data_IF_377863653144
#
_entry.id   IF_377863653144
#
_cell.length_a   1.000
_cell.length_b   1.000
_cell.length_c   1.000
_cell.angle_alpha   90.00
_cell.angle_beta   90.00
_cell.angle_gamma   90.00
#
_symmetry.space_group_name_H-M   'P 1'
#
loop_
_entity.id
_entity.type
_entity.pdbx_description
1 polymer ?
#
# COMPACT_ATOMS: atom_id res chain seq x y z
N UNK A 1 0.12 -6.99 -29.65
CA UNK A 1 -1.31 -7.08 -28.17
C UNK A 1 -0.83 -8.13 -27.73
N UNK A 2 -0.58 -8.26 -26.58
CA UNK A 2 -0.33 -9.38 -25.34
C UNK A 2 -1.76 -9.45 -25.08
N UNK A 3 -2.53 -10.69 -25.83
CA UNK A 3 -3.81 -10.89 -25.06
C UNK A 3 -3.37 -11.40 -23.53
N UNK A 4 -4.30 -10.71 -22.37
CA UNK A 4 -4.10 -11.60 -21.14
C UNK A 4 -4.42 -13.12 -21.44
N UNK A 5 -3.51 -14.01 -20.72
CA UNK A 5 -3.66 -15.40 -20.48
C UNK A 5 -5.12 -15.47 -20.01
N UNK A 6 -5.91 -16.31 -20.89
CA UNK A 6 -7.29 -16.92 -19.89
C UNK A 6 -6.95 -16.65 -18.20
N UNK A 7 -5.76 -18.05 -17.82
CA UNK A 7 -5.68 -18.48 -16.67
C UNK A 7 -5.72 -16.68 -15.40
N UNK A 8 -4.50 -15.79 -16.47
CA UNK A 8 -4.62 -14.77 -15.69
C UNK A 8 -5.51 -13.93 -15.44
N UNK A 9 -6.38 -13.71 -16.18
CA UNK A 9 -8.09 -13.49 -16.13
C UNK A 9 -8.96 -14.09 -15.32
N UNK A 10 -9.22 -15.37 -14.99
CA UNK A 10 -9.61 -15.92 -13.87
C UNK A 10 -9.31 -16.05 -12.76
N UNK A 11 -7.86 -15.81 -12.62
CA UNK A 11 -7.49 -15.57 -11.11
C UNK A 11 -7.52 -14.28 -10.67
N UNK A 12 -7.43 -13.45 -11.54
CA UNK A 12 -7.94 -11.80 -11.72
C UNK A 12 -9.20 -11.31 -10.71
N UNK A 13 -10.01 -12.57 -12.14
CA UNK A 13 -11.89 -12.47 -11.17
C UNK A 13 -12.01 -12.75 -9.99
N UNK A 14 -11.15 -14.29 -9.97
CA UNK A 14 -11.44 -14.63 -8.67
C UNK A 14 -10.62 -13.85 -7.55
N UNK A 15 -10.03 -13.37 -7.64
CA UNK A 15 -9.27 -12.24 -6.71
C UNK A 15 -10.35 -11.20 -6.41
N UNK A 16 -10.59 -10.60 -7.62
CA UNK A 16 -11.60 -9.40 -7.03
C UNK A 16 -12.94 -9.67 -6.48
N UNK A 17 -13.71 -11.03 -7.03
CA UNK A 17 -14.37 -11.51 -6.98
C UNK A 17 -14.83 -11.63 -5.14
N UNK A 18 -13.46 -12.67 -4.42
CA UNK A 18 -13.04 -12.21 -3.26
C UNK A 18 -12.85 -11.36 -2.24
N UNK A 19 -12.37 -10.49 -2.97
CA UNK A 19 -12.08 -8.89 -2.54
C UNK A 19 -13.38 -8.58 -1.96
N UNK A 20 -14.05 -8.03 -3.32
CA UNK A 20 -15.86 -7.87 -2.96
C UNK A 20 -16.49 -8.66 -2.21
N UNK A 21 -16.40 -10.12 -1.72
CA UNK A 21 -16.92 -10.76 -0.39
C UNK A 21 -16.55 -10.21 0.16
N UNK A 22 -14.91 -10.22 0.36
CA UNK A 22 -14.83 -9.81 1.80
C UNK A 22 -15.44 -8.32 2.37
N UNK A 23 -15.55 -7.43 1.24
CA UNK A 23 -15.86 -5.96 1.65
C UNK A 23 -17.45 -6.08 1.92
N UNK A 24 -18.20 -7.07 1.11
CA UNK A 24 -20.06 -6.98 1.51
C UNK A 24 -19.80 -7.20 2.56
N UNK A 25 -19.11 -8.35 3.25
CA UNK A 25 -18.74 -9.20 4.51
C UNK A 25 -19.18 -8.47 5.36
N UNK A 26 -17.92 -7.07 5.43
CA UNK A 26 -17.39 -6.17 6.03
C UNK A 26 -18.43 -5.05 6.28
N UNK A 27 -19.18 -5.01 4.95
CA UNK A 27 -20.20 -3.77 5.22
C UNK A 27 -21.10 -4.09 5.86
N UNK A 28 -21.40 -5.72 6.58
CA UNK A 28 -22.51 -6.02 7.12
C UNK A 28 -22.14 -5.69 8.91
N UNK A 29 -21.16 -5.55 8.81
CA UNK A 29 -19.95 -5.00 10.70
C UNK A 29 -20.51 -3.29 10.83
N UNK A 30 -20.85 -2.78 11.61
CA UNK A 30 -21.38 -1.87 12.30
C UNK A 30 -19.76 -0.91 11.94
N UNK A 31 -20.59 0.43 11.48
CA UNK A 31 -19.72 1.12 10.63
C UNK A 31 -18.50 1.93 11.55
N UNK A 32 -18.40 1.92 13.01
CA UNK A 32 -17.53 2.35 13.85
C UNK A 32 -16.07 0.75 13.81
N UNK A 33 -16.53 -0.22 13.10
CA UNK A 33 -15.26 -1.22 12.86
C UNK A 33 -14.93 -1.17 11.48
N UNK A 34 -16.08 -0.62 10.67
CA UNK A 34 -15.85 -0.70 9.34
C UNK A 34 -14.91 -0.34 8.30
N UNK A 35 -14.65 1.27 8.88
CA UNK A 35 -13.86 1.88 8.28
C UNK A 35 -12.17 1.74 8.53
N UNK A 36 -11.60 0.28 7.89
CA UNK A 36 -10.46 0.29 7.74
C UNK A 36 -9.63 -1.14 8.88
N UNK A 37 -11.10 -1.25 9.77
CA UNK A 37 -10.49 -2.22 10.77
C UNK A 37 -9.46 -2.52 11.58
N UNK A 38 -9.24 -3.94 11.46
CA UNK A 38 -7.65 -4.03 12.26
C UNK A 38 -6.58 -3.80 10.88
N UNK A 39 -6.88 -3.32 10.00
CA UNK A 39 -6.14 -3.43 8.64
C UNK A 39 -5.70 -2.05 8.43
N UNK A 40 -5.75 -0.41 9.59
CA UNK A 40 -5.74 0.15 9.16
C UNK A 40 -4.21 0.96 8.94
N UNK A 41 -3.20 0.02 9.79
CA UNK A 41 -1.91 -0.08 9.18
C UNK A 41 -1.43 0.07 7.97
N UNK A 42 -2.68 -0.15 6.98
CA UNK A 42 -2.41 -0.16 5.14
C UNK A 42 -1.90 1.86 4.86
N UNK A 43 -2.71 2.05 5.72
CA UNK A 43 -2.64 3.37 4.83
C UNK A 43 -1.17 4.32 5.49
N UNK A 44 -0.06 3.74 5.87
CA UNK A 44 1.50 3.51 6.00
C UNK A 44 1.85 2.77 4.22
N UNK A 45 1.66 1.99 4.36
CA UNK A 45 1.80 0.83 2.95
C UNK A 45 1.34 1.76 1.66
N UNK A 46 0.48 2.26 1.76
CA UNK A 46 0.11 3.06 0.85
C UNK A 46 0.75 4.65 0.93
N UNK A 47 1.28 4.61 1.78
CA UNK A 47 2.75 5.83 1.58
C UNK A 47 4.03 5.60 0.83
N UNK A 48 4.59 4.21 1.27
CA UNK A 48 5.37 3.61 0.48
C UNK A 48 5.02 3.71 -1.08
N UNK A 49 3.75 3.02 -1.13
CA UNK A 49 3.40 2.90 -2.68
C UNK A 49 3.58 4.11 -3.67
N UNK A 50 3.07 5.19 -2.94
CA UNK A 50 2.74 6.26 -3.25
C UNK A 50 3.95 6.77 -3.72
N UNK A 51 4.96 7.03 -2.74
CA UNK A 51 6.47 7.38 -2.69
C UNK A 51 7.25 6.65 -3.79
N UNK A 52 7.18 5.86 -4.04
CA UNK A 52 8.07 4.16 -4.71
C UNK A 52 7.45 4.67 -6.38
N UNK A 53 6.31 4.98 -6.81
CA UNK A 53 5.23 5.14 -7.69
C UNK A 53 6.28 6.51 -8.57
N UNK A 54 6.00 7.54 -7.72
CA UNK A 54 6.44 9.24 -8.15
C UNK A 54 8.09 8.43 -8.24
N UNK A 55 8.76 8.26 -7.50
CA UNK A 55 10.18 7.89 -7.53
C UNK A 55 10.61 7.95 -8.55
N UNK A 56 9.96 6.36 -9.07
CA UNK A 56 10.20 5.94 -10.37
C UNK A 56 10.02 6.39 -11.37
N UNK A 57 8.66 7.20 -11.26
CA UNK A 57 8.02 8.12 -12.74
C UNK A 57 9.14 9.09 -12.84
N UNK A 58 9.14 10.02 -12.06
CA UNK A 58 10.15 11.20 -11.85
C UNK A 58 11.40 11.07 -12.77
N UNK A 59 11.94 9.38 -12.22
CA UNK A 59 13.34 9.02 -12.42
C UNK A 59 13.34 8.82 -14.17
N UNK A 60 12.25 7.48 -14.53
CA UNK A 60 12.15 7.38 -15.45
C UNK A 60 10.87 6.64 -15.73
N UNK A 61 10.15 7.07 -15.97
CA UNK A 61 8.37 6.66 -16.26
C UNK A 61 8.42 5.34 -16.98
N UNK A 62 8.95 4.84 -17.79
CA UNK A 62 9.13 3.53 -18.95
C UNK A 62 8.81 2.33 -17.45
N UNK A 63 9.97 2.43 -16.33
CA UNK A 63 10.04 1.47 -15.25
C UNK A 63 8.30 0.95 -15.06
N UNK A 64 7.72 1.74 -14.76
CA UNK A 64 6.79 1.82 -13.73
C UNK A 64 5.39 1.97 -14.57
N UNK A 65 5.32 3.04 -15.52
CA UNK A 65 4.08 3.72 -16.57
C UNK A 65 4.39 3.74 -17.93
N UNK A 66 4.67 3.09 -18.60
CA UNK A 66 5.14 3.16 -19.83
C UNK A 66 3.97 4.09 -20.95
N UNK A 67 4.99 5.00 -22.01
CA UNK A 67 3.81 5.73 -22.40
C UNK A 67 2.73 5.19 -23.27
N UNK A 68 2.62 3.82 -23.72
CA UNK A 68 1.93 3.13 -24.39
C UNK A 68 0.05 3.28 -23.21
N UNK A 69 0.14 3.59 -22.03
CA UNK A 69 -0.83 3.80 -20.85
C UNK A 69 -1.69 5.21 -21.36
N UNK A 70 -1.04 6.14 -21.57
CA UNK A 70 -1.59 7.34 -22.16
C UNK A 70 -2.63 7.19 -22.93
N UNK A 71 -2.94 6.41 -23.51
CA UNK A 71 -3.69 6.57 -24.61
C UNK A 71 -4.91 5.58 -24.02
N UNK A 72 -5.04 4.42 -23.07
CA UNK A 72 -5.94 3.94 -21.98
C UNK A 72 -6.28 5.36 -20.76
N UNK A 73 -5.27 5.83 -20.17
CA UNK A 73 -5.74 6.29 -18.94
C UNK A 73 -4.85 7.72 -19.16
N UNK A 74 -5.55 8.68 -19.17
CA UNK A 74 -5.54 10.20 -19.39
C UNK A 74 -4.58 10.86 -18.31
N UNK A 75 -3.60 11.57 -18.28
CA UNK A 75 -2.84 11.96 -16.81
C UNK A 75 -3.63 12.67 -15.69
N UNK A 76 -4.52 12.84 -16.13
CA UNK A 76 -5.38 13.81 -14.87
C UNK A 76 -5.89 12.60 -14.30
N UNK A 77 -6.15 11.15 -14.71
CA UNK A 77 -6.64 10.17 -13.83
C UNK A 77 -5.56 9.35 -13.26
N UNK A 78 -4.15 9.34 -14.30
CA UNK A 78 -3.26 8.88 -13.54
C UNK A 78 -2.97 9.43 -12.01
N UNK A 79 -2.88 10.82 -12.15
CA UNK A 79 -2.94 11.69 -10.54
C UNK A 79 -4.00 11.43 -10.05
N UNK A 80 -4.99 11.19 -10.36
CA UNK A 80 -6.48 10.39 -9.82
C UNK A 80 -6.06 9.45 -8.79
N UNK A 81 -5.72 8.34 -9.02
CA UNK A 81 -5.21 7.24 -8.90
C UNK A 81 -3.78 7.04 -7.83
N UNK A 82 -3.12 7.80 -8.23
CA UNK A 82 -1.58 7.92 -7.93
C UNK A 82 -1.07 9.14 -7.05
N UNK A 83 -1.55 10.21 -6.77
CA UNK A 83 -1.49 11.42 -6.22
C UNK A 83 -2.93 11.42 -5.03
N UNK A 84 -3.87 11.15 -5.91
CA UNK A 84 -5.16 11.61 -4.00
C UNK A 84 -4.79 10.58 -2.94
N UNK A 85 -4.30 9.68 -3.11
CA UNK A 85 -4.03 8.80 -2.43
C UNK A 85 -3.51 9.34 -1.08
N UNK A 86 -2.45 10.19 -1.23
CA UNK A 86 -1.64 10.97 -0.29
C UNK A 86 -2.55 11.77 0.81
N UNK A 87 -3.45 12.85 0.18
CA UNK A 87 -4.14 13.52 0.44
C UNK A 87 -4.89 13.07 1.42
N UNK A 88 -6.03 11.98 1.08
CA UNK A 88 -6.36 11.03 1.69
C UNK A 88 -6.16 10.29 3.00
N UNK A 89 -4.67 9.53 2.76
CA UNK A 89 -3.95 9.13 3.97
C UNK A 89 -3.84 10.14 4.96
N UNK A 90 -3.32 11.28 4.44
CA UNK A 90 -3.10 12.45 5.58
C UNK A 90 -4.17 12.73 6.39
N UNK A 91 -5.40 13.16 5.93
CA UNK A 91 -5.95 13.11 6.45
C UNK A 91 -6.75 12.27 7.15
N UNK A 92 -6.90 10.81 6.78
CA UNK A 92 -6.95 9.44 7.81
C UNK A 92 -6.45 9.66 9.20
N UNK A 93 -4.94 10.02 8.88
CA UNK A 93 -3.90 9.89 10.19
C UNK A 93 -4.15 10.88 11.19
N UNK A 94 -4.70 11.98 11.18
CA UNK A 94 -4.95 12.83 11.47
C UNK A 94 -6.30 13.03 12.49
N UNK A 95 -7.49 12.19 11.65
CA UNK A 95 -8.72 12.28 12.18
C UNK A 95 -9.20 10.97 12.22
N UNK A 96 -8.28 9.36 12.29
CA UNK A 96 -8.37 8.62 13.31
C UNK A 96 -6.87 7.82 14.01
N UNK A 97 -7.10 7.40 15.24
CA UNK A 97 -6.52 7.07 16.09
C UNK A 97 -5.93 5.51 15.45
N UNK A 98 -5.29 5.03 15.15
CA UNK A 98 -4.75 3.47 14.05
C UNK A 98 -4.19 3.04 15.18
N UNK A 99 -4.68 1.88 15.64
CA UNK A 99 -4.24 0.76 16.54
C UNK A 99 -3.32 -0.16 15.86
N UNK A 100 -2.56 -0.21 16.29
CA UNK A 100 -1.30 -1.49 15.79
C UNK A 100 -1.12 -2.35 16.27
N UNK A 101 -0.92 -3.56 15.54
CA UNK A 101 -0.93 -4.48 16.17
C UNK A 101 0.93 -4.47 16.96
N UNK A 102 1.29 -5.50 17.58
CA UNK A 102 2.49 -6.17 18.23
C UNK A 102 3.30 -5.41 16.97
N UNK A 103 4.67 -4.90 16.60
CA UNK A 103 5.67 -4.39 16.13
C UNK A 103 5.83 -5.97 14.93
N UNK A 104 6.14 -7.19 15.94
CA UNK A 104 6.61 -8.04 15.40
C UNK A 104 5.56 -8.80 14.62
N UNK A 105 4.46 -8.82 14.86
CA UNK A 105 3.27 -9.29 14.24
C UNK A 105 3.02 -8.34 13.04
N UNK A 106 3.03 -6.84 12.68
CA UNK A 106 2.91 -6.44 11.81
C UNK A 106 3.88 -6.60 10.79
N UNK A 107 5.52 -6.54 11.38
CA UNK A 107 6.43 -6.89 10.15
C UNK A 107 6.54 -7.98 9.27
N UNK A 108 5.93 -9.57 10.92
CA UNK A 108 5.14 -10.48 9.95
C UNK A 108 4.55 -10.11 8.84
N UNK A 109 3.23 -9.70 9.57
CA UNK A 109 2.52 -9.75 8.34
C UNK A 109 2.55 -8.67 7.13
N UNK A 110 3.64 -7.70 6.96
CA UNK A 110 4.25 -6.68 5.46
C UNK A 110 5.17 -8.28 4.84
N UNK A 111 5.75 -9.22 5.57
CA UNK A 111 7.21 -9.79 4.66
C UNK A 111 6.27 -10.90 4.54
N UNK A 112 5.12 -11.52 4.88
CA UNK A 112 4.24 -12.92 4.74
C UNK A 112 3.77 -11.87 3.41
N UNK A 113 3.22 -10.98 3.00
CA UNK A 113 2.29 -10.02 1.96
C UNK A 113 3.28 -10.06 0.95
N UNK A 114 4.64 -9.54 1.11
CA UNK A 114 5.53 -9.25 0.00
C UNK A 114 5.77 -10.55 -0.51
N UNK A 115 6.40 -11.36 0.18
CA UNK A 115 6.44 -12.72 -0.95
C UNK A 115 4.96 -13.31 -1.25
N UNK A 116 4.02 -13.29 -0.82
CA UNK A 116 3.04 -14.14 -1.63
C UNK A 116 2.85 -12.81 -3.15
N UNK A 117 2.88 -11.51 -2.95
CA UNK A 117 2.87 -10.74 -3.97
C UNK A 117 4.09 -10.85 -4.93
N UNK A 118 5.21 -11.57 -5.04
CA UNK A 118 6.49 -11.77 -5.09
C UNK A 118 6.50 -12.83 -5.67
N UNK A 119 5.66 -13.74 -5.36
CA UNK A 119 5.16 -14.96 -5.76
C UNK A 119 4.10 -15.24 -7.01
N UNK A 120 3.17 -14.07 -6.91
CA UNK A 120 2.46 -13.80 -7.53
C UNK A 120 2.62 -13.15 -8.78
N UNK A 121 3.19 -12.40 -8.19
CA UNK A 121 4.28 -11.60 -9.90
C UNK A 121 5.06 -12.66 -10.44
N UNK A 122 5.96 -13.44 -10.27
CA UNK A 122 6.67 -14.49 -10.74
C UNK A 122 6.27 -15.49 -11.67
N UNK A 123 4.72 -15.89 -10.90
CA UNK A 123 3.79 -16.57 -11.76
C UNK A 123 2.94 -15.60 -12.87
N UNK A 124 2.93 -14.75 -12.57
CA UNK A 124 2.46 -14.07 -13.93
C UNK A 124 3.33 -13.70 -14.93
N UNK A 125 4.44 -13.39 -14.87
CA UNK A 125 5.88 -13.46 -15.72
C UNK A 125 5.95 -14.71 -16.23
N UNK A 126 6.03 -15.90 -15.14
CA UNK A 126 6.05 -17.40 -15.70
C UNK A 126 4.68 -17.66 -17.13
N UNK A 127 3.68 -17.32 -16.66
CA UNK A 127 2.57 -17.54 -18.04
C UNK A 127 2.32 -16.46 -18.58
N UNK A 128 3.09 -15.40 -18.96
CA UNK A 128 2.70 -14.23 -19.89
C UNK A 128 3.97 -14.03 -20.96
N UNK A 129 5.08 -14.44 -19.63
CA UNK A 129 6.52 -13.47 -20.15
C UNK A 129 6.76 -12.13 -19.87
N UNK A 130 6.33 -11.27 -19.50
CA UNK A 130 6.23 -10.36 -19.07
C UNK A 130 5.90 -9.82 -17.84
N UNK A 131 6.99 -9.27 -17.48
CA UNK A 131 6.69 -8.07 -15.82
C UNK A 131 6.19 -7.36 -15.64
N UNK A 132 5.17 -7.80 -14.91
CA UNK A 132 4.46 -6.68 -14.33
C UNK A 132 4.64 -5.18 -14.06
N UNK A 133 6.15 -5.11 -13.59
CA UNK A 133 6.70 -3.35 -13.58
C UNK A 133 7.78 -3.86 -14.86
N UNK A 134 7.70 -2.81 -15.76
CA UNK A 134 9.24 -2.92 -16.93
C UNK A 134 10.22 -3.28 -16.51
N UNK A 135 10.51 -2.34 -15.30
CA UNK A 135 11.97 -2.42 -14.68
C UNK A 135 12.93 -3.59 -14.22
N UNK A 136 11.84 -4.75 -13.69
CA UNK A 136 12.32 -6.13 -13.84
C UNK A 136 12.91 -6.22 -14.73
N UNK A 137 12.50 -6.27 -16.14
CA UNK A 137 13.00 -6.85 -17.43
C UNK A 137 14.51 -6.58 -17.74
N UNK A 138 14.74 -5.41 -17.02
CA UNK A 138 16.30 -4.80 -16.80
C UNK A 138 17.49 -5.38 -16.07
N UNK A 139 16.67 -6.61 -14.94
CA UNK A 139 17.72 -6.50 -13.64
C UNK A 139 17.77 -7.76 -13.83
N UNK A 140 19.21 -8.14 -13.87
CA UNK A 140 19.41 -10.03 -13.91
C UNK A 140 19.17 -10.33 -12.30
N UNK A 141 18.52 -11.88 -13.00
CA UNK A 141 18.28 -12.49 -11.81
C UNK A 141 18.50 -12.77 -10.74
N UNK A 142 20.02 -12.46 -10.30
CA UNK A 142 20.71 -12.46 -8.98
C UNK A 142 19.93 -11.18 -8.40
N UNK A 143 19.87 -9.97 -8.87
CA UNK A 143 19.79 -8.68 -8.68
C UNK A 143 18.24 -8.04 -8.17
N UNK A 144 17.52 -9.25 -9.14
CA UNK A 144 16.51 -9.24 -8.34
C UNK A 144 16.18 -9.63 -7.24
N UNK A 145 16.12 -10.50 -6.73
CA UNK A 145 16.54 -11.40 -5.14
C UNK A 145 17.20 -10.52 -4.68
N UNK A 146 17.91 -9.58 -4.40
CA UNK A 146 18.35 -8.32 -3.68
C UNK A 146 17.38 -7.06 -3.93
N UNK A 147 17.48 -6.87 -4.93
CA UNK A 147 15.94 -5.92 -4.61
C UNK A 147 14.88 -5.78 -4.67
N UNK A 148 14.12 -7.17 -4.35
CA UNK A 148 12.95 -7.89 -3.39
C UNK A 148 13.34 -7.53 -2.04
N UNK A 149 14.47 -7.81 -1.81
CA UNK A 149 14.95 -7.97 -0.42
C UNK A 149 15.08 -6.73 0.04
N UNK A 150 15.67 -5.39 -0.17
CA UNK A 150 15.82 -4.14 -0.28
C UNK A 150 14.46 -3.19 -0.11
N UNK A 151 13.46 -3.71 -1.19
CA UNK A 151 12.35 -2.97 -1.49
C UNK A 151 11.59 -3.50 0.00
N UNK A 152 11.70 -4.88 0.44
CA UNK A 152 10.45 -5.78 1.69
C UNK A 152 11.40 -4.88 2.80
N UNK A 153 12.42 -4.30 2.85
CA UNK A 153 12.83 -3.46 4.20
C UNK A 153 12.66 -2.19 3.81
N UNK A 154 12.79 -1.31 2.71
CA UNK A 154 11.93 -0.19 2.88
C UNK A 154 10.44 -0.24 3.67
N UNK A 155 9.48 -1.06 2.56
CA UNK A 155 7.95 -1.16 3.33
C UNK A 155 8.02 -1.65 4.75
N UNK A 156 8.94 -2.57 5.15
CA UNK A 156 9.05 -2.19 6.38
C UNK A 156 9.50 -1.23 7.18
N UNK A 157 10.55 -0.39 7.04
CA UNK A 157 10.75 0.69 7.75
C UNK A 157 9.21 2.08 7.36
N UNK A 158 8.73 1.68 6.66
CA UNK A 158 7.59 2.68 6.16
C UNK A 158 6.44 2.43 7.44
N UNK A 159 6.26 1.13 7.33
CA UNK A 159 5.62 0.67 8.42
C UNK A 159 5.79 1.21 10.18
N UNK A 160 7.42 0.78 10.40
CA UNK A 160 7.62 1.87 11.82
C UNK A 160 7.46 3.29 11.49
N UNK A 161 7.48 3.70 10.80
CA UNK A 161 7.52 5.15 10.13
C UNK A 161 5.41 5.48 10.90
N UNK A 162 5.05 4.83 10.29
CA UNK A 162 3.88 5.09 10.61
C UNK A 162 3.33 4.73 12.13
N UNK A 163 3.66 3.78 12.56
CA UNK A 163 3.50 3.40 14.10
C UNK A 163 3.82 4.47 14.75
N UNK A 164 5.28 5.25 15.00
CA UNK A 164 5.68 6.32 15.54
C UNK A 164 5.20 8.03 15.09
N UNK A 165 4.54 7.92 13.63
CA UNK A 165 3.67 9.07 13.68
C UNK A 165 2.72 9.21 14.04
N UNK A 166 1.60 8.31 14.07
CA UNK A 166 0.15 7.70 14.60
C UNK A 166 0.58 8.01 16.40
N UNK A 167 1.90 7.58 16.80
CA UNK A 167 1.77 7.30 18.75
C UNK A 167 2.54 8.75 18.36
N UNK A 168 3.18 9.38 17.68
CA UNK A 168 3.46 11.14 18.15
C UNK A 168 2.04 12.53 17.92
N UNK A 169 1.45 11.76 17.13
CA UNK A 169 0.04 12.43 16.48
C UNK A 169 -1.08 12.55 17.55
N UNK A 170 -1.13 11.55 17.99
CA UNK A 170 -2.32 11.18 19.38
C UNK A 170 -1.49 11.18 20.45
N UNK A 171 -0.27 10.86 21.23
CA UNK A 171 0.25 11.42 22.42
C UNK A 171 0.18 12.87 22.62
N UNK A 172 0.41 13.56 21.43
CA UNK A 172 0.76 15.06 21.60
C UNK A 172 -0.44 15.49 21.94
N UNK A 173 -1.94 15.14 21.28
CA UNK A 173 -3.29 15.92 21.32
C UNK A 173 -3.74 15.35 22.68
N UNK A 174 -3.43 14.34 23.49
CA UNK A 174 -3.48 13.98 25.05
C UNK A 174 -2.69 14.71 25.89
N UNK A 175 -1.42 15.08 25.84
CA UNK A 175 -0.92 16.08 26.46
C UNK A 175 -1.29 17.47 26.12
N UNK A 176 -1.80 17.86 25.68
CA UNK A 176 -2.43 19.51 25.05
C UNK A 176 -4.28 19.13 25.72
N UNK A 177 -4.35 18.08 25.72
CA UNK A 177 -5.94 18.16 26.71
C UNK A 177 -6.02 17.98 28.10
N UNK A 178 -4.76 17.46 28.60
CA UNK A 178 -4.44 17.63 29.91
C UNK A 178 -4.02 19.01 30.53
N UNK A 179 -3.00 19.54 29.66
CA UNK A 179 -2.70 20.84 30.02
C UNK A 179 -3.80 21.95 30.02
N UNK A 180 -4.48 21.72 29.26
CA UNK A 180 -6.03 22.70 28.97
C UNK A 180 -6.81 22.66 30.43
N UNK A 181 -6.96 21.01 30.74
CA UNK A 181 -7.57 20.55 32.11
C UNK A 181 -7.17 20.90 33.17
N UNK A 182 -5.49 21.94 33.18
CA UNK A 182 -4.90 22.17 34.57
C UNK A 182 -5.95 22.64 35.64
N UNK A 183 -5.33 22.38 36.73
CA UNK A 183 -5.93 22.60 38.34
C UNK A 183 -6.78 23.86 38.42
N UNK A 184 -8.24 23.78 38.37
CA UNK A 184 -8.74 24.80 39.02
C UNK A 184 -8.19 24.92 40.15
N UNK A 185 -7.73 26.38 41.13
CA UNK A 185 -7.40 26.46 41.74
C UNK A 185 -8.89 27.06 42.22
N UNK A 186 -9.69 26.42 43.05
CA UNK A 186 -10.70 26.59 44.15
C UNK A 186 -9.65 27.21 45.25
#
# INVERSE_FOLDING_TARGET
MALIPCQVLRAAILLSYLSVLCHYKAIEMPAHQTYGGSWKFLTFIDLFVVTMFWTLYIYDRELVYPKLLDNFIPPWLNHGMHTTVLPFILIEMRTTHHHYPSRTCGIATVCSFSICYILWMCWVHHITGMWVYPLLEYISPGAKIVFFIIVTVIINMFYILGEKLNSYIWEAEKSDELRDKGPKMD
#
